data_IF_946423904589
#
_entry.id   IF_946423904589
#
_cell.length_a   1.000
_cell.length_b   1.000
_cell.length_c   1.000
_cell.angle_alpha   90.00
_cell.angle_beta   90.00
_cell.angle_gamma   90.00
#
_symmetry.space_group_name_H-M   'P 1'
#
loop_
_entity.id
_entity.type
_entity.pdbx_description
1 polymer ?
#
# COMPACT_ATOMS: atom_id res chain seq x y z
N UNK A 1 0.10 -5.41 -0.81
CA UNK A 1 0.56 -4.02 -1.13
C UNK A 1 1.89 -4.31 -1.72
N UNK A 2 3.03 -4.99 -0.56
CA UNK A 2 4.10 -4.61 -0.93
C UNK A 2 4.41 -4.98 -2.30
N UNK A 3 3.87 -6.21 -2.76
CA UNK A 3 4.35 -7.05 -3.95
C UNK A 3 3.66 -6.60 -4.96
N UNK A 4 2.41 -5.70 -5.01
CA UNK A 4 1.91 -4.92 -5.86
C UNK A 4 2.56 -3.60 -6.26
N UNK A 5 3.18 -3.28 -5.03
CA UNK A 5 4.24 -2.10 -5.53
C UNK A 5 5.41 -2.45 -6.19
N UNK A 6 5.54 -3.21 -5.94
CA UNK A 6 6.95 -4.20 -6.96
C UNK A 6 6.31 -4.87 -8.59
N UNK A 7 5.42 -4.77 -8.49
CA UNK A 7 5.14 -5.20 -9.64
C UNK A 7 4.49 -4.00 -10.36
N UNK A 8 4.27 -2.91 -10.46
CA UNK A 8 4.20 -1.58 -10.71
C UNK A 8 5.68 -1.31 -11.02
N UNK A 9 6.55 -1.46 -9.59
CA UNK A 9 8.38 -0.66 -10.50
C UNK A 9 8.76 -1.64 -11.36
N UNK A 10 8.20 -3.00 -11.76
CA UNK A 10 9.13 -3.76 -13.20
C UNK A 10 8.37 -3.03 -14.04
N UNK A 11 7.00 -2.71 -14.28
CA UNK A 11 6.11 -2.35 -15.18
C UNK A 11 6.85 -0.82 -15.74
N UNK A 12 6.85 -0.63 -15.30
CA UNK A 12 7.19 1.00 -15.98
C UNK A 12 8.48 1.01 -16.03
N UNK A 13 8.85 0.57 -17.09
CA UNK A 13 10.27 0.84 -18.12
C UNK A 13 10.09 2.17 -18.66
N UNK A 14 10.18 2.97 -17.61
CA UNK A 14 10.82 4.98 -17.68
C UNK A 14 11.71 4.80 -17.71
N UNK A 15 12.56 6.14 -18.07
CA UNK A 15 14.13 6.28 -17.57
C UNK A 15 13.83 6.51 -16.50
N UNK A 16 15.27 5.83 -15.50
CA UNK A 16 15.60 6.03 -14.27
C UNK A 16 15.47 7.82 -13.47
N UNK A 17 14.77 7.66 -12.69
CA UNK A 17 15.30 9.06 -11.95
C UNK A 17 16.83 9.77 -11.61
N UNK A 18 16.92 10.57 -11.95
CA UNK A 18 18.69 10.71 -11.99
C UNK A 18 18.82 12.09 -10.87
N UNK A 19 17.53 13.30 -10.64
CA UNK A 19 17.88 13.73 -9.38
C UNK A 19 16.56 13.71 -8.29
N UNK A 20 16.96 14.22 -7.19
CA UNK A 20 16.11 13.84 -6.12
C UNK A 20 14.76 14.59 -6.16
N UNK A 21 14.79 15.37 -6.98
CA UNK A 21 13.16 16.35 -7.12
C UNK A 21 12.23 14.64 -8.05
N UNK A 22 12.78 14.07 -8.94
CA UNK A 22 12.37 13.55 -10.09
C UNK A 22 11.77 12.30 -9.15
N UNK A 23 12.65 11.60 -8.12
CA UNK A 23 12.90 10.21 -7.92
C UNK A 23 11.50 10.72 -6.71
N UNK A 24 11.53 11.97 -6.18
CA UNK A 24 10.17 12.11 -5.49
C UNK A 24 9.10 12.22 -6.01
N UNK A 25 8.77 12.69 -6.99
CA UNK A 25 7.84 12.84 -7.82
C UNK A 25 7.66 11.06 -8.41
N UNK A 26 8.17 10.59 -8.82
CA UNK A 26 8.19 8.91 -9.29
C UNK A 26 8.03 8.33 -8.13
N UNK A 27 8.25 8.17 -6.85
CA UNK A 27 7.29 7.42 -5.66
C UNK A 27 6.41 8.40 -5.71
N UNK A 28 5.93 9.27 -5.68
CA UNK A 28 3.98 10.14 -5.67
C UNK A 28 3.57 9.07 -6.44
N UNK A 29 4.33 9.08 -7.52
CA UNK A 29 3.18 8.93 -8.80
C UNK A 29 2.76 7.03 -8.53
N UNK A 30 4.07 6.25 -8.31
CA UNK A 30 3.88 4.73 -8.04
C UNK A 30 3.13 4.58 -7.19
N UNK A 31 2.93 5.71 -6.26
CA UNK A 31 2.13 4.86 -4.57
C UNK A 31 0.67 5.57 -5.01
N UNK A 32 0.22 6.17 -6.13
CA UNK A 32 -1.22 6.63 -6.32
C UNK A 32 -1.34 5.19 -7.21
N UNK A 33 -0.89 4.94 -7.75
CA UNK A 33 -1.14 4.11 -9.35
C UNK A 33 -1.19 2.76 -8.11
N UNK A 34 -0.06 2.22 -6.99
CA UNK A 34 -0.36 0.69 -6.34
C UNK A 34 -1.37 1.16 -5.62
N UNK A 35 -1.78 2.61 -4.67
CA UNK A 35 -3.12 2.41 -4.17
C UNK A 35 -4.43 1.99 -4.85
N UNK A 36 -4.52 2.71 -6.06
CA UNK A 36 -5.85 2.48 -6.79
C UNK A 36 -5.79 1.21 -7.23
N UNK A 37 -4.93 0.38 -6.85
CA UNK A 37 -4.77 -1.16 -7.63
C UNK A 37 -5.47 -2.16 -6.78
N UNK A 38 -5.49 -1.69 -5.34
CA UNK A 38 -5.65 -2.37 -4.11
C UNK A 38 -7.16 -2.88 -3.91
N UNK A 39 -8.02 -3.47 -3.98
CA UNK A 39 -9.37 -3.86 -3.50
C UNK A 39 -9.30 -3.63 -2.65
N UNK A 40 -10.76 -3.01 -2.01
CA UNK A 40 -11.11 -2.70 -0.50
C UNK A 40 -11.49 -3.85 0.39
N UNK A 41 -11.16 -5.20 -0.22
CA UNK A 41 -11.66 -6.80 0.22
C UNK A 41 -9.89 -6.84 0.79
N UNK A 42 -9.17 -6.27 0.44
CA UNK A 42 -7.39 -6.67 1.27
C UNK A 42 -7.22 -5.66 1.91
N UNK A 43 -7.64 -4.39 2.11
CA UNK A 43 -7.49 -3.36 3.19
C UNK A 43 -8.55 -3.61 4.17
N UNK A 44 -10.01 -4.28 4.24
CA UNK A 44 -10.22 -4.97 5.20
C UNK A 44 -9.35 -6.04 5.93
N UNK A 45 -8.71 -6.83 5.03
CA UNK A 45 -8.42 -7.89 5.66
C UNK A 45 -6.74 -7.81 6.57
N UNK A 46 -6.23 -6.81 5.78
CA UNK A 46 -5.30 -6.21 6.43
C UNK A 46 -5.64 -5.57 8.06
N UNK A 47 -7.04 -5.24 8.10
CA UNK A 47 -7.04 -4.88 9.55
C UNK A 47 -8.07 -5.33 10.33
N UNK A 48 -8.15 -7.40 9.98
CA UNK A 48 -8.68 -8.16 10.80
C UNK A 48 -8.00 -8.62 12.40
N UNK A 49 -6.24 -8.18 12.02
CA UNK A 49 -5.59 -8.14 13.92
C UNK A 49 -5.53 -6.86 14.29
N UNK A 50 -6.38 -5.69 14.08
CA UNK A 50 -6.03 -4.55 14.27
C UNK A 50 -7.37 -4.37 14.76
N UNK A 51 -8.42 -4.79 14.48
CA UNK A 51 -9.70 -4.55 14.68
C UNK A 51 -10.15 -5.55 15.96
N UNK A 52 -10.06 -5.12 17.31
CA UNK A 52 -10.34 -6.51 18.39
C UNK A 52 -11.33 -7.06 18.29
N UNK A 53 -11.01 -8.31 18.60
CA UNK A 53 -12.21 -9.43 18.22
C UNK A 53 -13.39 -8.80 19.14
N UNK A 54 -14.27 -9.03 19.33
CA UNK A 54 -15.61 -8.63 20.05
C UNK A 54 -15.44 -9.54 21.67
N UNK A 55 -14.93 -10.56 21.54
CA UNK A 55 -14.58 -11.52 22.30
C UNK A 55 -13.22 -10.69 23.91
N UNK A 56 -12.51 -9.69 23.14
CA UNK A 56 -11.65 -9.49 24.27
C UNK A 56 -11.94 -7.67 24.81
N UNK A 57 -13.45 -7.35 24.35
CA UNK A 57 -13.53 -5.77 24.87
C UNK A 57 -14.71 -6.32 25.96
N UNK A 58 -15.10 -7.84 26.53
CA UNK A 58 -16.16 -8.05 27.41
C UNK A 58 -14.76 -8.47 28.79
N UNK A 59 -13.58 -8.53 28.86
CA UNK A 59 -12.35 -8.76 29.92
C UNK A 59 -12.27 -7.48 30.66
N UNK A 60 -12.78 -6.69 30.07
CA UNK A 60 -12.55 -4.87 30.56
C UNK A 60 -13.36 -4.15 30.87
N UNK A 61 -14.83 -4.80 31.16
CA UNK A 61 -16.21 -4.52 32.32
C UNK A 61 -16.13 -5.24 33.50
#
# INVERSE_FOLDING_TARGET
>A
LKSALRNTWIQQQGPSPKTAKEKHLDIIKRTIVAWNSIFEKTVRKSFVKAIPRQFEALEFM
#
